data_IF_817591249347
#
_entry.id   IF_817591249347
#
_cell.length_a   1.000
_cell.length_b   1.000
_cell.length_c   1.000
_cell.angle_alpha   90.00
_cell.angle_beta   90.00
_cell.angle_gamma   90.00
#
_symmetry.space_group_name_H-M   'P 1'
#
loop_
_entity.id
_entity.type
_entity.pdbx_description
1 polymer ?
#
# COMPACT_ATOMS: atom_id res chain seq x y z
N UNK A 1 8.82 23.44 11.31
CA UNK A 1 8.33 22.06 11.28
C UNK A 1 7.07 21.63 10.47
N UNK A 2 6.62 22.32 9.21
CA UNK A 2 5.32 22.58 9.04
C UNK A 2 4.80 22.13 7.94
N UNK A 3 5.45 21.12 6.90
CA UNK A 3 6.07 20.44 5.63
C UNK A 3 5.33 19.33 5.76
N UNK A 4 5.12 18.50 6.65
CA UNK A 4 5.19 17.20 6.97
C UNK A 4 3.55 16.96 7.19
N UNK A 5 2.64 17.62 7.44
CA UNK A 5 1.13 17.62 7.94
C UNK A 5 0.95 17.44 6.01
N UNK A 6 1.05 18.55 5.44
CA UNK A 6 0.41 18.76 4.65
C UNK A 6 0.78 17.14 3.60
N UNK A 7 1.78 16.67 3.51
CA UNK A 7 2.59 15.36 2.88
C UNK A 7 1.74 14.59 3.48
N UNK A 8 1.60 14.50 4.60
CA UNK A 8 0.42 13.22 5.41
C UNK A 8 -0.96 13.22 4.45
N UNK A 9 -0.99 14.16 4.74
CA UNK A 9 -2.56 14.74 4.17
C UNK A 9 -2.78 14.15 2.36
N UNK A 10 -1.96 14.87 2.20
CA UNK A 10 -1.78 14.30 0.65
C UNK A 10 -2.00 13.05 0.39
N UNK A 11 -0.91 12.23 0.58
CA UNK A 11 -0.87 10.79 0.81
C UNK A 11 -2.03 10.18 1.27
N UNK A 12 -2.70 10.52 2.15
CA UNK A 12 -3.38 9.79 3.35
C UNK A 12 -2.57 8.37 3.97
N UNK A 13 -1.60 8.94 3.98
CA UNK A 13 -0.63 7.67 4.54
C UNK A 13 -0.54 7.38 6.31
N UNK A 14 -1.29 6.16 6.76
CA UNK A 14 -1.11 5.80 8.02
C UNK A 14 -0.59 4.67 8.55
N UNK A 15 0.10 4.63 9.72
CA UNK A 15 1.54 3.55 10.10
C UNK A 15 0.98 3.06 11.17
N UNK A 16 0.62 2.11 11.10
CA UNK A 16 0.69 1.09 12.96
C UNK A 16 1.31 -0.10 12.57
N UNK A 17 2.47 0.02 13.32
CA UNK A 17 3.98 -0.74 13.24
C UNK A 17 3.39 -2.10 13.97
N UNK A 18 2.66 -2.14 15.66
CA UNK A 18 2.67 -2.82 16.52
C UNK A 18 2.15 -3.87 15.42
N UNK A 19 0.66 -3.30 14.79
CA UNK A 19 0.03 -4.23 14.37
C UNK A 19 0.47 -4.86 12.64
N UNK A 20 1.56 -4.42 12.63
CA UNK A 20 1.55 -4.56 10.64
C UNK A 20 1.38 -4.12 9.42
N UNK A 21 0.37 -3.37 10.06
CA UNK A 21 -0.53 -2.51 8.95
C UNK A 21 -0.18 -1.09 8.19
N UNK A 22 -0.51 -0.58 7.24
CA UNK A 22 0.20 0.46 6.64
C UNK A 22 -1.36 0.65 5.54
N UNK A 23 -1.49 2.50 5.50
CA UNK A 23 -2.43 2.65 4.59
C UNK A 23 -1.98 3.62 3.78
N UNK A 24 -2.47 3.97 2.57
CA UNK A 24 -2.32 4.78 1.74
C UNK A 24 -3.95 4.83 1.17
N UNK A 25 -4.11 6.26 1.25
CA UNK A 25 -5.67 7.10 0.82
C UNK A 25 -5.46 8.35 -0.01
N UNK A 26 -5.01 8.42 -1.39
CA UNK A 26 -4.31 9.85 -1.93
C UNK A 26 -5.16 10.63 -2.10
N UNK A 27 -5.09 11.98 -1.25
CA UNK A 27 -6.29 12.65 -1.84
C UNK A 27 -6.18 13.42 -3.15
N UNK A 28 -4.73 13.48 -3.90
CA UNK A 28 -4.75 14.50 -5.27
C UNK A 28 -4.23 12.90 -6.15
N UNK A 29 -5.27 13.29 -7.13
CA UNK A 29 -4.59 12.45 -7.82
C UNK A 29 -4.66 11.05 -7.75
N UNK A 30 -5.71 10.19 -7.22
CA UNK A 30 -5.70 8.79 -6.61
C UNK A 30 -5.62 7.84 -7.78
N UNK A 31 -5.87 8.09 -8.62
CA UNK A 31 -5.89 7.06 -10.12
C UNK A 31 -4.19 7.64 -10.81
N UNK A 32 -3.42 8.06 -10.55
CA UNK A 32 -2.13 7.84 -10.67
C UNK A 32 -0.74 8.59 -9.81
N UNK A 33 -0.94 7.90 -8.70
CA UNK A 33 -0.33 8.39 -7.22
C UNK A 33 1.05 8.17 -7.14
N UNK A 34 2.46 8.84 -6.51
CA UNK A 34 3.52 8.19 -6.48
C UNK A 34 3.72 8.71 -5.09
N UNK A 35 4.60 8.39 -3.81
CA UNK A 35 4.57 9.33 -2.60
C UNK A 35 6.12 8.15 -2.26
N UNK A 36 6.62 8.86 -1.21
CA UNK A 36 7.67 8.13 -0.64
C UNK A 36 6.56 7.81 0.43
N UNK A 37 6.92 6.68 1.16
CA UNK A 37 6.49 6.61 2.70
C UNK A 37 7.83 5.94 3.72
N UNK A 38 7.52 6.43 5.38
CA UNK A 38 8.98 6.84 6.40
C UNK A 38 7.97 5.70 7.08
N UNK A 39 8.70 4.76 7.33
CA UNK A 39 8.48 3.72 9.13
C UNK A 39 9.27 4.54 9.95
N UNK A 40 9.00 3.30 11.36
CA UNK A 40 10.26 3.71 12.24
C UNK A 40 11.31 2.66 11.68
N UNK A 41 11.35 1.73 11.21
CA UNK A 41 12.73 0.77 10.58
C UNK A 41 13.11 0.55 9.56
N UNK A 42 12.26 1.24 8.48
CA UNK A 42 12.49 1.37 7.14
C UNK A 42 11.54 2.96 5.96
N UNK A 43 12.42 2.93 4.50
CA UNK A 43 11.84 3.78 3.79
C UNK A 43 11.60 3.89 2.92
N UNK A 44 10.62 3.89 1.65
CA UNK A 44 10.35 3.63 0.53
C UNK A 44 9.45 4.32 0.12
N UNK A 45 9.24 3.98 -1.25
CA UNK A 45 8.24 4.19 -2.51
C UNK A 45 7.13 3.70 -2.51
N UNK A 46 5.47 4.34 -2.44
CA UNK A 46 4.25 3.58 -2.70
C UNK A 46 4.02 4.31 -4.07
N UNK A 47 3.50 3.52 -5.02
CA UNK A 47 2.97 4.12 -6.16
C UNK A 47 1.40 3.11 -6.72
N UNK A 48 0.82 4.18 -7.06
CA UNK A 48 -0.87 3.42 -7.30
C UNK A 48 -1.06 3.70 -8.94
N UNK A 49 -1.37 3.45 -9.71
CA UNK A 49 -2.04 3.80 -10.92
C UNK A 49 -3.32 2.77 -11.38
N UNK A 50 -4.39 3.20 -11.75
CA UNK A 50 -6.02 2.81 -12.14
C UNK A 50 -5.82 3.07 -13.50
N UNK A 51 -6.30 2.15 -13.91
CA UNK A 51 -6.59 2.03 -15.69
C UNK A 51 -7.37 1.21 -15.91
N UNK A 52 -8.46 1.59 -16.76
CA UNK A 52 -9.76 0.37 -16.82
C UNK A 52 -10.28 -0.22 -16.13
N UNK A 53 -10.59 0.57 -14.78
CA UNK A 53 -11.20 -0.34 -13.68
C UNK A 53 -10.24 -1.39 -12.59
N UNK A 54 -8.87 -1.33 -13.25
CA UNK A 54 -7.92 -2.53 -12.21
C UNK A 54 -7.10 -1.43 -11.32
N UNK A 55 -6.90 -1.66 -10.74
CA UNK A 55 -6.20 -0.88 -9.28
C UNK A 55 -4.62 -1.19 -9.23
N UNK A 56 -3.68 -0.72 -9.47
CA UNK A 56 -2.05 -1.56 -9.36
C UNK A 56 -1.66 -0.57 -8.38
N UNK A 57 -1.04 -0.97 -7.30
CA UNK A 57 -0.89 -0.57 -6.38
C UNK A 57 0.67 -1.30 -5.72
N UNK A 58 1.81 -0.67 -5.98
CA UNK A 58 3.50 -1.10 -5.80
C UNK A 58 3.55 -0.51 -4.28
N UNK A 59 4.48 -1.03 -3.44
CA UNK A 59 5.55 -0.63 -2.38
C UNK A 59 6.85 -1.14 -2.79
N UNK A 60 7.98 -0.37 -2.40
CA UNK A 60 8.84 -1.08 -2.48
C UNK A 60 9.41 -0.59 -1.65
N UNK A 61 10.86 -1.57 -0.68
CA UNK A 61 11.40 -0.87 0.12
C UNK A 61 13.27 -0.17 -0.28
N UNK A 62 13.25 0.82 -0.28
CA UNK A 62 14.79 1.66 -0.28
C UNK A 62 15.71 1.05 0.82
N UNK A 63 15.40 0.96 1.99
CA UNK A 63 16.25 0.70 3.28
C UNK A 63 15.53 0.40 4.54
N UNK A 64 16.27 -0.82 5.20
CA UNK A 64 15.55 -1.05 6.35
C UNK A 64 14.54 -2.10 6.28
N UNK A 65 14.03 -3.08 6.99
CA UNK A 65 12.63 -4.18 6.99
C UNK A 65 11.47 -3.54 7.59
N UNK A 66 10.66 -4.11 6.71
CA UNK A 66 8.79 -4.19 7.48
C UNK A 66 8.45 -5.28 7.59
N UNK A 67 7.70 -5.35 8.59
CA UNK A 67 6.77 -6.37 8.55
C UNK A 67 5.41 -6.09 8.49
N UNK A 68 4.65 -6.44 7.28
CA UNK A 68 3.53 -6.46 7.12
C UNK A 68 2.61 -7.71 7.30
N UNK A 69 1.61 -7.11 7.51
CA UNK A 69 0.02 -8.08 7.51
C UNK A 69 -1.30 -7.78 6.95
N UNK A 70 -1.20 -6.17 6.53
CA UNK A 70 -2.24 -5.91 6.04
C UNK A 70 -2.13 -4.10 4.83
N UNK A 71 -2.30 -3.84 4.08
CA UNK A 71 -2.07 -2.65 3.58
C UNK A 71 -3.94 -2.33 3.33
N UNK A 72 -4.02 -1.25 3.66
CA UNK A 72 -5.68 -0.30 3.19
C UNK A 72 -5.31 0.13 2.37
N UNK A 73 -5.77 0.34 1.34
CA UNK A 73 -6.09 1.51 -0.13
C UNK A 73 -7.12 1.97 -0.31
N UNK A 74 -7.55 3.34 -0.77
CA UNK A 74 -8.86 3.54 -1.36
C UNK A 74 -9.36 2.94 -2.58
N UNK A 75 -10.78 2.21 -2.21
CA UNK A 75 -11.27 1.59 -3.19
C UNK A 75 -11.76 2.55 -4.10
N UNK A 76 -10.77 2.59 -5.49
CA UNK A 76 -11.21 2.96 -6.56
C UNK A 76 -11.72 2.49 -7.90
N UNK A 77 -12.07 0.79 -7.17
CA UNK A 77 -12.59 0.59 -8.47
C UNK A 77 -13.65 -0.73 -7.60
N UNK A 78 -15.06 -1.39 -8.33
CA UNK A 78 -16.00 -1.96 -7.64
C UNK A 78 -15.17 -3.87 -7.89
N UNK A 79 -14.06 -4.14 -7.40
CA UNK A 79 -13.03 -4.83 -7.42
C UNK A 79 -13.26 -6.40 -6.39
N UNK A 80 -13.71 -7.01 -6.64
CA UNK A 80 -14.14 -8.57 -5.92
C UNK A 80 -12.67 -9.29 -5.78
N UNK A 81 -11.51 -9.14 -6.56
CA UNK A 81 -10.47 -9.97 -6.65
C UNK A 81 -9.12 -9.08 -6.34
N UNK A 82 -8.39 -9.62 -5.45
CA UNK A 82 -6.68 -8.81 -5.52
C UNK A 82 -5.95 -10.39 -5.60
N UNK A 83 -5.03 -9.78 -6.28
CA UNK A 83 -3.66 -10.56 -6.67
C UNK A 83 -2.39 -9.92 -6.28
N UNK A 84 -1.73 -10.36 -5.12
CA UNK A 84 -0.72 -10.02 -4.33
C UNK A 84 0.39 -10.74 -4.91
N UNK A 85 1.42 -10.34 -5.18
CA UNK A 85 3.17 -10.49 -5.23
C UNK A 85 4.11 -9.92 -4.76
N UNK A 86 5.02 -11.13 -4.21
CA UNK A 86 6.38 -10.54 -3.63
C UNK A 86 7.55 -10.57 -4.20
N UNK A 87 7.78 -9.79 -5.24
CA UNK A 87 9.18 -10.35 -5.78
C UNK A 87 8.87 -11.19 -7.11
N UNK A 88 7.71 -11.32 -7.66
CA UNK A 88 7.13 -12.63 -8.74
C UNK A 88 6.00 -12.91 -8.07
N UNK A 89 6.41 -13.71 -6.87
CA UNK A 89 5.81 -14.82 -6.33
C UNK A 89 4.51 -14.71 -6.02
N UNK A 90 3.68 -15.42 -5.80
CA UNK A 90 2.22 -14.78 -5.17
C UNK A 90 2.11 -15.38 -3.79
N UNK A 91 1.13 -14.50 -3.10
CA UNK A 91 1.17 -14.40 -1.36
C UNK A 91 -0.74 -15.09 -1.69
N UNK A 92 -0.72 -15.51 -0.64
CA UNK A 92 -2.58 -15.70 -0.43
C UNK A 92 -2.70 -14.45 0.65
N UNK A 93 -3.58 -13.48 -0.31
CA UNK A 93 -3.91 -12.59 0.62
C UNK A 93 -5.71 -12.59 0.03
N UNK A 94 -6.38 -11.97 1.56
CA UNK A 94 -8.10 -11.90 1.89
C UNK A 94 -8.17 -10.45 1.21
N UNK A 95 -8.94 -10.10 0.60
CA UNK A 95 -9.96 -8.63 0.32
C UNK A 95 -10.93 -8.60 1.28
N UNK A 96 -10.97 -7.52 1.99
CA UNK A 96 -12.24 -7.11 2.28
C UNK A 96 -12.45 -5.94 2.12
N UNK A 97 -13.89 -5.25 1.55
CA UNK A 97 -14.18 -3.98 1.24
C UNK A 97 -15.14 -3.20 2.35
N UNK A 98 -14.88 -1.88 2.68
CA UNK A 98 -15.41 -1.44 3.63
C UNK A 98 -15.32 0.34 3.49
N UNK A 99 -16.53 0.98 3.36
CA UNK A 99 -16.82 2.17 3.39
C UNK A 99 -15.62 2.76 2.72
N UNK A 100 -15.51 2.38 1.28
CA UNK A 100 -14.68 3.16 0.40
C UNK A 100 -13.21 3.14 0.98
N UNK A 101 -12.89 2.03 1.53
CA UNK A 101 -11.52 1.47 1.74
C UNK A 101 -10.95 -0.06 0.85
N UNK A 102 -10.63 -0.43 0.56
CA UNK A 102 -9.88 -2.06 0.34
C UNK A 102 -8.71 -2.52 1.21
N UNK A 103 -9.20 -3.18 2.51
CA UNK A 103 -8.07 -3.55 3.43
C UNK A 103 -7.81 -5.17 2.66
N UNK A 104 -6.32 -5.05 2.33
CA UNK A 104 -5.71 -6.71 1.95
C UNK A 104 -4.97 -7.00 2.98
N UNK A 105 -5.44 -8.65 3.65
CA UNK A 105 -4.66 -8.80 4.86
C UNK A 105 -4.11 -9.69 4.43
N UNK A 106 -2.88 -10.20 4.88
CA UNK A 106 -2.10 -11.61 4.38
C UNK A 106 -1.81 -11.95 5.74
N UNK A 107 -0.86 -13.22 5.32
CA UNK A 107 0.22 -13.74 6.39
C UNK A 107 1.36 -12.82 6.59
N UNK A 108 1.88 -12.76 8.16
CA UNK A 108 2.27 -11.70 7.97
C UNK A 108 4.02 -12.15 7.06
N UNK A 109 4.66 -10.67 6.25
CA UNK A 109 5.84 -11.18 5.40
C UNK A 109 6.72 -10.13 6.38
N UNK A 110 7.89 -10.10 6.17
CA UNK A 110 8.83 -9.16 6.15
C UNK A 110 9.24 -9.26 5.41
N UNK A 111 9.68 -7.83 4.50
CA UNK A 111 9.90 -7.00 3.43
C UNK A 111 11.22 -6.28 3.72
N UNK A 112 11.87 -6.64 2.79
CA UNK A 112 13.83 -5.97 2.93
C UNK A 112 13.74 -5.33 2.04
N UNK A 113 14.97 -4.38 1.84
CA UNK A 113 15.74 -3.59 0.91
C UNK A 113 15.54 -4.40 -0.49
N UNK A 114 15.07 -3.81 -1.41
CA UNK A 114 15.58 -4.30 -2.54
C UNK A 114 13.85 -4.90 -3.17
N UNK A 115 12.76 -5.24 -1.84
CA UNK A 115 11.86 -6.01 -2.03
C UNK A 115 11.11 -5.36 -2.61
N UNK A 116 9.82 -5.95 -3.36
CA UNK A 116 8.80 -5.46 -4.14
C UNK A 116 7.65 -6.06 -4.20
N UNK A 117 6.98 -5.40 -3.55
CA UNK A 117 5.12 -5.76 -3.08
C UNK A 117 4.19 -5.03 -3.71
N UNK A 118 3.54 -6.20 -4.87
CA UNK A 118 2.50 -5.47 -5.97
C UNK A 118 1.48 -6.06 -5.37
N UNK A 119 0.57 -5.38 -5.39
CA UNK A 119 -0.84 -5.26 -5.72
C UNK A 119 -1.84 -4.66 -6.68
N UNK A 120 -2.31 -6.03 -7.91
CA UNK A 120 -3.16 -5.78 -8.56
C UNK A 120 -5.06 -6.27 -8.30
N UNK A 121 -5.91 -5.34 -7.98
CA UNK A 121 -7.23 -5.19 -7.91
C UNK A 121 -8.12 -5.19 -8.59
N UNK A 122 -9.24 -6.16 -9.08
CA UNK A 122 -9.59 -6.19 -10.33
C UNK A 122 -11.25 -6.39 -9.80
#
# INVERSE_FOLDING_TARGET
MSSYGAFITASGFTLNEPNGKIGFAPKITPENFRSAFITGSSWGTFSQNVKNGQQRARLEIEYGALKLKEVSLDELSDSKHVMVTLNGEKVKAKLKNKNNEVMVSFKPISIIKGDKLEFEIK
#
